data_IF_157128358736
#
_entry.id   IF_157128358736
#
_cell.length_a   1.000
_cell.length_b   1.000
_cell.length_c   1.000
_cell.angle_alpha   90.00
_cell.angle_beta   90.00
_cell.angle_gamma   90.00
#
_symmetry.space_group_name_H-M   'P 1'
#
loop_
_entity.id
_entity.type
_entity.pdbx_description
1 polymer ?
#
# COMPACT_ATOMS: atom_id res chain seq x y z
N UNK A 1 -31.53 -41.39 38.26
CA UNK A 1 -31.04 -41.64 36.92
C UNK A 1 -30.57 -40.11 36.86
N UNK A 2 -29.07 -40.28 36.58
CA UNK A 2 -28.45 -38.84 36.02
C UNK A 2 -28.22 -38.28 34.23
N UNK A 3 -29.22 -37.99 33.86
CA UNK A 3 -28.92 -37.94 32.49
C UNK A 3 -27.53 -37.22 31.85
N UNK A 4 -26.81 -37.79 31.16
CA UNK A 4 -25.76 -37.72 30.58
C UNK A 4 -26.05 -36.64 29.51
N UNK A 5 -25.66 -35.00 29.81
CA UNK A 5 -26.05 -33.93 29.04
C UNK A 5 -24.97 -34.16 27.53
N UNK A 6 -25.71 -33.70 26.48
CA UNK A 6 -25.25 -33.56 25.27
C UNK A 6 -24.43 -32.84 25.02
N UNK A 7 -22.65 -32.45 24.75
CA UNK A 7 -22.01 -31.32 24.36
C UNK A 7 -22.31 -30.73 23.13
N UNK A 8 -23.01 -29.54 23.25
CA UNK A 8 -23.12 -28.57 21.92
C UNK A 8 -21.76 -28.42 21.49
N UNK A 9 -21.42 -28.33 20.34
CA UNK A 9 -20.14 -28.61 19.03
C UNK A 9 -20.66 -27.13 18.63
N UNK A 10 -19.51 -26.59 18.60
CA UNK A 10 -18.97 -25.08 17.73
C UNK A 10 -18.10 -25.41 16.83
N UNK A 11 -18.29 -24.43 15.65
CA UNK A 11 -16.86 -24.47 14.71
C UNK A 11 -15.88 -23.61 15.00
N UNK A 12 -14.81 -24.25 14.85
CA UNK A 12 -13.83 -23.20 15.12
C UNK A 12 -13.79 -21.64 15.01
N UNK A 13 -13.82 -21.84 13.76
CA UNK A 13 -13.51 -20.57 12.81
C UNK A 13 -14.49 -19.49 12.99
N UNK A 14 -16.34 -20.05 12.86
CA UNK A 14 -17.10 -18.86 12.84
C UNK A 14 -18.08 -19.37 13.86
N UNK A 15 -17.86 -20.20 14.69
CA UNK A 15 -19.24 -20.38 16.50
C UNK A 15 -20.06 -21.16 15.59
N UNK A 16 -20.58 -21.13 14.87
CA UNK A 16 -21.88 -21.72 14.37
C UNK A 16 -22.42 -23.09 15.14
N UNK A 17 -23.45 -23.29 15.41
CA UNK A 17 -23.74 -24.39 16.11
C UNK A 17 -24.51 -25.52 14.76
N UNK A 18 -23.80 -26.59 14.81
CA UNK A 18 -23.98 -27.40 13.27
C UNK A 18 -24.06 -29.15 13.82
N UNK A 19 -24.35 -30.15 13.05
CA UNK A 19 -23.30 -31.20 13.19
C UNK A 19 -22.21 -31.26 12.47
N UNK A 20 -21.64 -30.78 13.74
CA UNK A 20 -19.71 -30.95 13.37
C UNK A 20 -19.52 -31.73 14.05
N UNK A 21 -17.99 -32.48 13.88
CA UNK A 21 -17.30 -33.45 14.22
C UNK A 21 -16.14 -32.57 15.48
N UNK A 22 -15.75 -32.96 16.57
CA UNK A 22 -15.31 -32.03 17.74
C UNK A 22 -13.84 -31.95 16.74
N UNK A 23 -14.01 -30.12 16.45
CA UNK A 23 -12.60 -30.19 15.69
C UNK A 23 -12.74 -30.02 14.00
N UNK A 24 -13.89 -30.13 13.66
CA UNK A 24 -14.19 -30.02 12.18
C UNK A 24 -14.62 -28.21 12.04
N UNK A 25 -14.56 -27.50 11.08
CA UNK A 25 -14.66 -26.43 10.52
C UNK A 25 -16.29 -27.18 9.66
N UNK A 26 -17.09 -26.16 9.33
CA UNK A 26 -18.47 -26.34 9.07
C UNK A 26 -18.15 -26.34 7.59
N UNK A 27 -19.50 -26.69 6.40
CA UNK A 27 -19.05 -26.98 5.45
C UNK A 27 -18.92 -25.69 4.85
N UNK A 28 -19.30 -24.28 5.20
CA UNK A 28 -18.97 -23.45 4.10
C UNK A 28 -17.89 -22.98 4.75
N UNK A 29 -17.03 -23.37 5.69
CA UNK A 29 -15.51 -23.05 5.82
C UNK A 29 -14.56 -24.00 5.57
N UNK A 30 -14.93 -25.01 5.40
CA UNK A 30 -14.65 -25.63 4.35
C UNK A 30 -14.57 -25.34 2.97
N UNK A 31 -15.48 -24.73 2.85
CA UNK A 31 -15.43 -24.39 0.86
C UNK A 31 -14.46 -23.19 0.45
N UNK A 32 -14.07 -22.56 1.59
CA UNK A 32 -13.05 -21.07 1.45
C UNK A 32 -11.64 -22.16 1.54
N UNK A 33 -11.23 -22.81 2.32
CA UNK A 33 -9.84 -23.05 2.11
C UNK A 33 -9.24 -23.93 0.80
N UNK A 34 -10.23 -24.40 0.03
CA UNK A 34 -10.08 -24.59 -1.23
C UNK A 34 -9.53 -23.50 -2.64
N UNK A 35 -9.71 -22.71 -2.39
CA UNK A 35 -9.76 -21.60 -3.49
C UNK A 35 -8.37 -20.86 -3.35
N UNK A 36 -7.86 -21.43 -2.03
CA UNK A 36 -5.84 -20.54 -1.79
C UNK A 36 -4.78 -21.48 -2.72
N UNK A 37 -5.17 -22.32 -3.13
CA UNK A 37 -3.85 -22.87 -4.09
C UNK A 37 -4.13 -22.39 -5.37
N UNK A 38 -2.29 -21.78 -5.14
CA UNK A 38 -1.64 -22.08 -6.96
C UNK A 38 -1.57 -21.12 -7.73
N UNK A 39 -1.48 -19.64 -7.67
CA UNK A 39 -1.02 -18.95 -8.70
C UNK A 39 0.35 -18.20 -8.54
N UNK A 40 1.26 -18.55 -8.75
CA UNK A 40 2.53 -17.82 -9.62
C UNK A 40 2.46 -17.78 -11.09
N UNK A 41 1.89 -16.33 -11.28
CA UNK A 41 1.75 -15.92 -12.94
C UNK A 41 2.27 -14.80 -12.68
N UNK A 42 3.24 -14.17 -14.06
CA UNK A 42 4.27 -12.91 -14.19
C UNK A 42 3.46 -11.67 -13.77
N UNK A 43 4.52 -10.75 -13.17
CA UNK A 43 4.15 -9.26 -13.53
C UNK A 43 4.32 -8.59 -14.90
N UNK A 44 3.13 -8.56 -15.23
CA UNK A 44 2.58 -7.70 -16.76
C UNK A 44 1.63 -6.56 -16.00
N UNK A 45 2.47 -5.41 -16.09
CA UNK A 45 2.14 -3.96 -16.10
C UNK A 45 0.81 -3.75 -17.04
N UNK A 46 -0.60 -4.18 -16.63
CA UNK A 46 -1.54 -4.05 -17.35
C UNK A 46 -2.62 -3.02 -16.32
N UNK A 47 -2.70 -1.91 -16.93
CA UNK A 47 -3.54 -0.73 -16.62
C UNK A 47 -5.02 -1.10 -16.79
N UNK A 48 -5.47 -1.90 -15.84
CA UNK A 48 -6.86 -2.03 -16.03
C UNK A 48 -7.87 -1.05 -16.34
N UNK A 49 -8.05 -0.51 -17.53
CA UNK A 49 -9.46 -0.10 -18.03
C UNK A 49 -10.27 -0.44 -17.90
N UNK A 50 -10.92 -0.44 -16.69
CA UNK A 50 -12.12 -1.14 -16.15
C UNK A 50 -12.96 -0.19 -16.26
N UNK A 51 -13.69 0.42 -17.20
CA UNK A 51 -15.14 1.82 -17.11
C UNK A 51 -15.75 0.89 -18.37
N UNK A 52 -15.80 -0.21 -19.08
CA UNK A 52 -16.68 -0.21 -20.16
C UNK A 52 -17.90 -0.89 -19.89
N UNK A 53 -17.38 -2.34 -18.38
CA UNK A 53 -18.33 -2.92 -18.36
C UNK A 53 -19.50 -2.59 -17.61
N UNK A 54 -19.80 -1.68 -16.63
CA UNK A 54 -20.88 -0.99 -16.35
C UNK A 54 -22.15 -0.12 -17.18
N UNK A 55 -21.23 0.00 -18.00
CA UNK A 55 -22.37 0.30 -19.02
C UNK A 55 -23.38 -0.54 -20.05
N UNK A 56 -22.67 -1.67 -19.90
CA UNK A 56 -23.98 -2.71 -20.25
C UNK A 56 -25.28 -3.25 -19.25
N UNK A 57 -25.00 -2.49 -17.92
CA UNK A 57 -26.15 -3.43 -17.08
C UNK A 57 -27.17 -1.68 -17.19
N UNK A 58 -27.10 -0.76 -17.82
CA UNK A 58 -27.75 0.76 -18.21
C UNK A 58 -28.66 0.39 -19.37
N UNK A 59 -28.51 -0.36 -20.25
CA UNK A 59 -29.13 -0.50 -21.65
C UNK A 59 -30.56 -1.44 -21.38
N UNK A 60 -30.16 -2.23 -20.23
CA UNK A 60 -31.68 -2.99 -20.13
C UNK A 60 -32.41 -2.45 -19.41
N UNK A 61 -32.60 -1.45 -18.69
CA UNK A 61 -33.33 -0.65 -17.73
C UNK A 61 -34.07 0.26 -18.51
N UNK A 62 -34.06 0.43 -20.08
CA UNK A 62 -35.09 1.34 -20.68
C UNK A 62 -36.04 0.78 -21.23
N UNK A 63 -36.50 -0.45 -21.12
CA UNK A 63 -37.03 -1.26 -21.78
C UNK A 63 -38.27 -2.11 -20.62
N UNK A 64 -38.29 -1.81 -19.66
CA UNK A 64 -38.94 -1.73 -18.85
C UNK A 64 -39.79 -0.68 -18.28
N UNK A 65 -40.86 -0.64 -18.29
CA UNK A 65 -41.68 0.21 -18.35
C UNK A 65 -42.19 0.92 -16.64
N UNK A 66 -41.44 2.58 -16.21
CA UNK A 66 -41.52 2.82 -14.82
C UNK A 66 -41.90 2.33 -13.99
N UNK A 67 -43.52 2.31 -14.32
CA UNK A 67 -44.64 1.08 -13.73
C UNK A 67 -44.98 -0.12 -13.46
N UNK A 68 -43.88 -0.72 -13.65
CA UNK A 68 -43.68 -2.59 -13.46
C UNK A 68 -42.87 -2.58 -12.14
N UNK A 69 -43.67 -3.43 -11.29
CA UNK A 69 -43.29 -4.11 -9.90
C UNK A 69 -41.59 -4.29 -10.14
N UNK A 70 -40.99 -4.02 -9.56
CA UNK A 70 -39.47 -3.80 -9.71
C UNK A 70 -38.63 -5.94 -8.85
N UNK A 71 -40.17 -6.12 -8.59
CA UNK A 71 -39.74 -7.59 -7.94
C UNK A 71 -40.24 -8.38 -9.19
N UNK A 72 -42.10 -8.34 -9.17
CA UNK A 72 -42.92 -9.71 -10.34
C UNK A 72 -42.92 -9.24 -11.54
N UNK A 73 -42.39 -7.76 -11.77
CA UNK A 73 -42.28 -7.63 -13.04
C UNK A 73 -43.91 -7.16 -13.90
N UNK A 74 -44.45 -7.57 -13.36
CA UNK A 74 -46.50 -7.02 -12.97
C UNK A 74 -46.25 -5.42 -12.83
N UNK A 75 -47.34 -5.25 -13.78
CA UNK A 75 -47.64 -3.56 -14.02
C UNK A 75 -48.57 -3.07 -12.91
N UNK A 76 -48.03 -2.50 -12.13
CA UNK A 76 -48.70 -1.70 -10.71
C UNK A 76 -49.63 -0.69 -11.16
N UNK A 77 -50.62 -1.06 -10.96
CA UNK A 77 -51.95 -0.28 -10.90
C UNK A 77 -52.18 0.86 -10.00
N UNK A 78 -53.47 1.80 -10.34
CA UNK A 78 -53.53 2.67 -9.49
C UNK A 78 -54.32 2.70 -7.86
N UNK A 79 -55.09 1.09 -8.29
CA UNK A 79 -55.69 0.36 -7.35
C UNK A 79 -54.62 -0.24 -6.93
N UNK A 80 -53.83 -0.66 -6.91
CA UNK A 80 -53.10 -1.75 -6.07
C UNK A 80 -52.14 -0.79 -5.04
N UNK A 81 -52.02 -1.52 -3.89
CA UNK A 81 -51.00 -1.08 -3.09
C UNK A 81 -49.64 -0.74 -3.47
N UNK A 82 -48.72 0.12 -3.81
CA UNK A 82 -47.78 0.35 -4.27
C UNK A 82 -46.99 1.20 -3.48
N UNK A 83 -45.51 1.14 -3.73
CA UNK A 83 -44.28 2.38 -3.08
C UNK A 83 -43.59 2.28 -4.48
N UNK A 84 -43.42 3.66 -4.51
CA UNK A 84 -42.70 3.95 -5.56
C UNK A 84 -40.80 4.47 -4.13
N UNK A 85 -39.98 3.56 -5.19
CA UNK A 85 -38.34 4.25 -4.78
C UNK A 85 -38.50 5.28 -4.89
N UNK A 86 -37.56 6.29 -3.96
CA UNK A 86 -37.29 7.70 -4.68
C UNK A 86 -35.90 7.76 -5.01
N UNK A 87 -35.37 6.90 -5.03
CA UNK A 87 -34.06 6.72 -5.44
C UNK A 87 -33.70 6.07 -7.29
N UNK A 88 -34.37 5.42 -7.44
CA UNK A 88 -35.14 4.54 -8.50
C UNK A 88 -36.19 4.53 -9.72
N UNK A 89 -36.85 5.43 -8.82
CA UNK A 89 -38.32 5.49 -9.76
C UNK A 89 -39.17 4.48 -9.96
N UNK A 90 -38.91 3.38 -9.52
CA UNK A 90 -39.86 1.78 -9.69
C UNK A 90 -40.62 2.04 -8.35
N UNK A 91 -41.65 1.37 -9.34
CA UNK A 91 -43.12 0.98 -8.14
C UNK A 91 -42.49 -0.54 -8.12
N UNK A 92 -43.13 -0.73 -6.87
CA UNK A 92 -43.33 -2.10 -5.96
C UNK A 92 -44.78 -2.47 -5.09
N UNK A 93 -44.97 -3.49 -5.57
CA UNK A 93 -46.36 -3.93 -4.96
C UNK A 93 -45.99 -4.29 -3.24
N UNK A 94 -46.90 -3.46 -2.55
CA UNK A 94 -46.61 -4.16 -1.04
C UNK A 94 -46.09 -5.62 -0.69
N UNK A 95 -46.96 -6.46 -1.25
CA UNK A 95 -47.06 -8.12 -1.29
C UNK A 95 -46.07 -8.53 -2.07
N UNK A 96 -45.16 -7.44 -2.61
CA UNK A 96 -43.74 -8.14 -3.42
C UNK A 96 -43.19 -8.10 -2.61
N UNK A 97 -43.34 -7.03 -1.76
CA UNK A 97 -42.15 -6.58 -0.71
C UNK A 97 -42.62 -6.88 0.73
N UNK A 98 -43.51 -7.95 1.43
CA UNK A 98 -43.82 -8.54 2.26
C UNK A 98 -43.98 -7.19 3.31
N UNK A 99 -44.53 -6.00 2.90
CA UNK A 99 -44.93 -4.63 3.64
C UNK A 99 -46.68 -4.94 4.08
N UNK A 100 -46.17 -4.91 5.24
CA UNK A 100 -47.89 -5.03 5.71
C UNK A 100 -49.09 -4.48 5.59
N UNK A 101 -50.04 -4.36 5.72
CA UNK A 101 -51.62 -3.13 5.25
C UNK A 101 -51.67 -1.87 6.08
N UNK A 102 -51.01 -2.26 7.88
CA UNK A 102 -50.71 -1.55 8.68
C UNK A 102 -49.71 -0.31 7.96
N UNK A 103 -48.37 -1.03 7.84
CA UNK A 103 -47.14 -0.27 7.61
C UNK A 103 -47.41 0.41 6.42
N UNK A 104 -48.18 -0.23 5.77
CA UNK A 104 -48.35 0.83 4.09
C UNK A 104 -49.53 1.84 4.45
N UNK A 105 -50.16 2.28 5.35
CA UNK A 105 -50.88 3.07 5.86
C UNK A 105 -50.64 3.89 6.65
N UNK A 106 -49.40 3.64 7.38
CA UNK A 106 -48.64 4.65 8.35
C UNK A 106 -47.67 5.56 7.16
N UNK A 107 -47.07 4.62 6.12
CA UNK A 107 -45.91 5.34 5.24
C UNK A 107 -47.14 6.90 4.81
N UNK A 108 -48.42 5.82 3.81
CA UNK A 108 -49.59 7.22 3.40
C UNK A 108 -49.68 8.34 4.56
N UNK A 109 -49.55 7.89 5.81
CA UNK A 109 -49.59 8.82 6.57
C UNK A 109 -48.72 9.90 6.43
N UNK A 110 -47.69 9.64 6.01
CA UNK A 110 -46.49 10.38 6.77
C UNK A 110 -45.86 10.71 4.95
N UNK A 111 -46.35 10.57 4.19
CA UNK A 111 -45.73 10.74 2.50
C UNK A 111 -44.89 11.83 2.42
N UNK A 112 -44.50 13.02 3.38
CA UNK A 112 -44.61 13.97 2.84
C UNK A 112 -42.91 13.97 4.17
N UNK A 113 -42.75 13.27 4.70
CA UNK A 113 -42.04 13.36 6.01
C UNK A 113 -41.30 12.02 5.89
N UNK A 114 -41.06 10.82 5.06
CA UNK A 114 -40.33 9.41 4.89
C UNK A 114 -40.92 9.07 3.78
N UNK A 115 -38.98 9.24 3.11
CA UNK A 115 -38.84 8.41 1.53
C UNK A 115 -38.32 7.05 2.08
N UNK A 116 -39.62 6.30 0.80
CA UNK A 116 -39.12 4.98 1.20
C UNK A 116 -38.25 5.18 0.07
N UNK A 117 -37.15 3.36 0.45
CA UNK A 117 -36.38 2.95 -0.48
C UNK A 117 -36.53 1.55 -0.43
N UNK A 118 -36.36 1.04 -2.19
CA UNK A 118 -36.24 -0.19 -1.91
C UNK A 118 -34.46 -0.99 -1.23
N UNK A 119 -34.99 -2.06 -1.57
CA UNK A 119 -33.85 -3.19 -0.66
C UNK A 119 -32.65 -2.79 -1.23
N UNK A 120 -32.63 -2.70 -2.61
CA UNK A 120 -31.65 -2.56 -3.55
C UNK A 120 -30.83 -1.27 -3.55
N UNK A 121 -31.45 -0.28 -3.76
CA UNK A 121 -31.05 1.41 -3.48
C UNK A 121 -30.30 1.14 -1.74
N UNK A 122 -30.84 0.54 -0.65
CA UNK A 122 -30.94 0.67 0.75
C UNK A 122 -29.29 -0.16 0.39
N UNK A 123 -28.77 -1.10 0.17
CA UNK A 123 -27.89 -1.51 0.22
C UNK A 123 -26.81 -0.99 -0.54
N UNK A 124 -27.23 0.20 -1.83
CA UNK A 124 -25.83 0.69 -2.54
C UNK A 124 -25.78 1.61 -1.58
N UNK A 125 -26.70 2.46 -1.00
CA UNK A 125 -26.25 3.37 -0.20
C UNK A 125 -25.60 3.08 1.18
N UNK A 126 -25.51 1.93 1.70
CA UNK A 126 -24.90 1.26 2.92
C UNK A 126 -23.57 1.31 2.44
N UNK A 127 -23.30 0.68 1.33
CA UNK A 127 -22.22 0.62 0.80
C UNK A 127 -21.51 1.92 0.40
N UNK A 128 -22.07 2.76 -0.57
CA UNK A 128 -21.67 4.37 -0.42
C UNK A 128 -21.22 4.58 0.56
N UNK A 129 -21.83 4.25 1.72
CA UNK A 129 -21.54 5.29 3.12
C UNK A 129 -20.43 4.26 3.71
N UNK A 130 -20.29 3.28 3.32
CA UNK A 130 -19.07 2.11 4.08
C UNK A 130 -17.72 3.15 2.88
N UNK A 131 -17.86 2.70 2.13
CA UNK A 131 -16.44 3.62 1.15
C UNK A 131 -16.50 5.14 1.13
N UNK A 132 -17.83 6.01 1.58
CA UNK A 132 -17.15 7.46 1.73
C UNK A 132 -16.72 7.57 3.24
N UNK A 133 -16.45 6.65 4.19
CA UNK A 133 -15.63 6.44 5.19
C UNK A 133 -14.23 6.06 5.27
N UNK A 134 -13.96 5.46 4.40
CA UNK A 134 -12.51 5.17 4.09
C UNK A 134 -12.28 6.11 3.77
N UNK A 135 -12.68 6.48 2.20
CA UNK A 135 -11.87 7.55 1.82
C UNK A 135 -11.58 9.02 2.87
N UNK A 136 -12.98 9.24 4.06
CA UNK A 136 -12.30 9.80 4.95
C UNK A 136 -11.27 9.98 5.67
N UNK A 137 -11.02 8.68 6.00
CA UNK A 137 -9.91 8.46 6.68
C UNK A 137 -8.54 8.47 5.68
N UNK A 138 -8.93 8.50 4.86
CA UNK A 138 -7.79 8.20 3.64
C UNK A 138 -7.49 9.82 3.42
N UNK A 139 -8.16 10.63 3.37
CA UNK A 139 -7.73 11.88 3.19
C UNK A 139 -7.37 12.38 4.75
N UNK A 140 -7.70 12.23 5.72
CA UNK A 140 -6.96 12.30 7.11
C UNK A 140 -5.74 12.10 7.02
N UNK A 141 -5.44 10.86 6.63
CA UNK A 141 -3.98 10.54 6.43
C UNK A 141 -2.74 11.06 5.80
N UNK A 142 -3.69 11.18 4.38
CA UNK A 142 -2.66 12.03 3.05
C UNK A 142 -2.57 13.58 4.06
N UNK A 143 -3.39 14.38 4.95
CA UNK A 143 -3.39 15.52 5.04
C UNK A 143 -1.93 15.53 5.97
N UNK A 144 -2.26 14.69 6.98
CA UNK A 144 -1.09 14.33 7.93
C UNK A 144 0.61 13.84 7.16
N UNK A 145 0.21 13.60 6.49
CA UNK A 145 1.82 13.35 5.24
C UNK A 145 2.39 14.45 4.85
N UNK A 146 1.16 14.96 4.09
CA UNK A 146 1.27 16.52 3.59
C UNK A 146 2.32 17.86 4.60
N UNK A 147 1.07 17.80 6.02
CA UNK A 147 1.76 18.45 7.00
C UNK A 147 3.44 17.84 7.33
N UNK A 148 3.59 16.73 7.53
CA UNK A 148 5.04 16.03 7.81
C UNK A 148 6.29 16.78 6.84
N UNK A 149 5.48 16.58 5.33
CA UNK A 149 6.67 16.72 4.07
C UNK A 149 6.84 18.71 3.91
N UNK A 150 5.43 18.99 4.22
CA UNK A 150 5.73 20.64 4.47
C UNK A 150 6.72 21.15 5.79
N UNK A 151 6.96 20.46 6.96
CA UNK A 151 7.44 20.63 8.12
C UNK A 151 8.86 20.51 7.23
N UNK A 152 9.74 18.98 6.97
CA UNK A 152 10.51 19.01 6.42
C UNK A 152 11.66 19.88 5.68
N UNK A 153 10.33 20.07 4.72
CA UNK A 153 11.03 20.86 3.89
C UNK A 153 11.11 22.39 4.29
N UNK A 154 9.99 22.82 4.84
CA UNK A 154 10.71 24.20 5.87
C UNK A 154 12.21 24.14 6.54
N UNK A 155 11.65 22.74 7.05
CA UNK A 155 13.75 22.68 8.20
C UNK A 155 14.90 22.94 7.09
N UNK A 156 14.92 22.25 6.10
CA UNK A 156 15.53 22.18 4.73
C UNK A 156 16.01 23.72 4.61
N UNK A 157 14.46 24.48 3.78
CA UNK A 157 14.64 25.98 3.81
C UNK A 157 15.60 26.95 4.88
N UNK A 158 15.20 26.40 6.24
CA UNK A 158 15.91 27.04 7.45
C UNK A 158 17.58 26.72 6.68
N UNK A 159 17.69 25.50 6.45
CA UNK A 159 19.43 25.38 6.74
C UNK A 159 19.57 25.95 6.00
N UNK A 160 19.58 25.66 4.79
CA UNK A 160 19.29 26.16 3.47
C UNK A 160 19.76 27.96 3.90
N UNK A 161 19.00 28.80 3.96
CA UNK A 161 19.02 30.10 4.37
C UNK A 161 19.91 30.38 5.33
N UNK A 162 20.26 29.40 6.52
CA UNK A 162 21.62 29.89 7.36
C UNK A 162 22.96 29.06 6.55
N UNK A 163 23.03 28.31 6.02
CA UNK A 163 24.49 28.30 4.32
C UNK A 163 24.39 29.16 3.82
N UNK A 164 23.27 29.90 3.14
CA UNK A 164 24.14 31.07 2.63
C UNK A 164 24.58 32.31 3.37
N UNK A 165 23.72 32.58 4.72
CA UNK A 165 24.29 33.47 4.97
C UNK A 165 25.40 33.36 5.81
N UNK A 166 26.23 32.37 6.52
CA UNK A 166 27.42 31.57 6.06
C UNK A 166 28.53 31.90 5.05
N UNK A 167 27.49 31.52 4.22
CA UNK A 167 28.84 31.90 2.65
C UNK A 167 28.82 33.05 2.31
N UNK A 168 27.99 34.05 2.55
CA UNK A 168 28.28 35.70 2.65
C UNK A 168 28.62 36.58 3.02
N UNK A 169 28.76 36.05 4.63
CA UNK A 169 29.66 36.35 5.68
C UNK A 169 31.18 36.32 5.43
N UNK A 170 31.51 34.96 4.88
CA UNK A 170 32.92 34.39 4.27
C UNK A 170 33.55 35.42 3.18
N UNK A 171 32.44 35.13 2.19
CA UNK A 171 32.64 36.17 1.13
C UNK A 171 33.33 37.51 1.27
N UNK A 172 32.75 38.55 2.33
CA UNK A 172 33.21 39.56 2.52
C UNK A 172 34.26 40.07 2.79
N UNK A 173 34.59 38.43 4.10
CA UNK A 173 36.11 38.74 5.15
C UNK A 173 36.88 38.37 3.62
N UNK A 174 36.84 37.92 2.89
CA UNK A 174 38.43 37.56 1.71
C UNK A 174 37.72 38.85 0.81
N UNK A 175 36.84 39.72 0.49
CA UNK A 175 37.23 40.85 -0.09
C UNK A 175 37.84 42.42 0.45
N UNK A 176 37.87 41.90 1.77
CA UNK A 176 38.50 42.94 2.66
C UNK A 176 39.73 42.82 2.92
N UNK A 177 40.59 41.58 2.77
CA UNK A 177 42.02 41.16 2.77
C UNK A 177 42.53 41.24 1.46
N UNK A 178 41.46 41.23 0.34
CA UNK A 178 42.06 41.11 -0.97
C UNK A 178 42.97 42.47 -1.95
N UNK A 179 43.49 42.92 -0.77
CA UNK A 179 44.68 44.07 -1.22
C UNK A 179 46.05 43.67 -1.96
N UNK A 180 46.59 42.78 -1.82
CA UNK A 180 47.80 41.86 -2.04
C UNK A 180 47.80 39.99 -2.15
N UNK A 181 48.09 40.02 -3.43
CA UNK A 181 49.04 38.93 -4.60
C UNK A 181 47.77 37.90 -4.41
N UNK A 182 47.45 37.00 -5.46
CA UNK A 182 46.28 36.31 -6.18
C UNK A 182 47.53 34.56 -5.83
N UNK A 183 47.98 34.54 -4.87
CA UNK A 183 48.35 33.36 -3.90
C UNK A 183 47.02 32.51 -2.96
N UNK A 184 46.38 33.48 -2.39
CA UNK A 184 45.32 33.74 -1.84
C UNK A 184 44.26 32.53 -2.31
N UNK A 185 44.07 32.91 -3.85
CA UNK A 185 42.54 32.21 -4.60
C UNK A 185 42.94 30.38 -4.51
N UNK A 186 44.65 30.51 -4.96
CA UNK A 186 44.48 28.85 -4.96
C UNK A 186 44.36 27.91 -3.98
N UNK A 187 44.63 28.74 -2.95
CA UNK A 187 44.58 27.66 -1.46
C UNK A 187 42.70 27.72 -1.30
N UNK A 188 42.11 28.93 -1.29
CA UNK A 188 40.70 28.29 -1.46
C UNK A 188 39.95 27.37 -2.18
N UNK A 189 40.64 27.05 -3.87
CA UNK A 189 40.15 26.48 -4.54
C UNK A 189 40.12 25.05 -3.98
N UNK A 190 41.81 25.09 -3.87
CA UNK A 190 42.07 23.57 -3.37
C UNK A 190 41.33 23.28 -2.44
N UNK A 191 41.03 23.97 -0.72
CA UNK A 191 40.40 23.08 0.14
C UNK A 191 38.56 23.08 -0.68
N UNK A 192 38.28 23.89 -1.39
CA UNK A 192 36.85 23.72 -1.83
C UNK A 192 36.97 22.24 -2.65
N UNK A 193 37.69 21.65 -3.16
CA UNK A 193 38.10 20.85 -3.94
C UNK A 193 37.92 19.67 -2.89
N UNK A 194 39.05 19.18 -1.78
CA UNK A 194 38.56 18.54 -0.75
C UNK A 194 36.81 18.25 -0.13
N UNK A 195 36.50 19.29 0.10
CA UNK A 195 35.34 19.14 0.46
C UNK A 195 34.28 18.72 -0.32
N UNK A 196 34.20 18.81 -1.29
CA UNK A 196 33.73 18.42 -2.57
C UNK A 196 33.76 16.69 -2.58
N UNK A 197 35.53 16.46 -2.55
CA UNK A 197 35.39 15.18 -2.46
C UNK A 197 34.82 14.30 -0.89
N UNK A 198 35.12 15.14 -0.20
CA UNK A 198 34.48 14.26 1.26
C UNK A 198 32.71 14.56 0.76
N UNK A 199 32.47 15.28 0.63
CA UNK A 199 30.57 15.19 0.31
C UNK A 199 30.23 14.01 -0.67
N UNK A 200 31.17 13.52 -2.08
CA UNK A 200 31.00 12.64 -2.67
C UNK A 200 31.21 11.77 -2.09
N UNK A 201 32.37 11.04 -1.21
CA UNK A 201 32.34 9.97 -0.50
C UNK A 201 31.21 9.48 0.65
N UNK A 202 31.01 10.68 1.02
CA UNK A 202 29.83 10.77 2.13
C UNK A 202 28.31 10.23 1.65
N UNK A 203 28.14 10.55 0.13
CA UNK A 203 27.30 10.05 -0.58
C UNK A 203 27.48 8.58 -0.93
N UNK A 204 28.38 8.75 -1.43
CA UNK A 204 29.08 7.23 -2.01
C UNK A 204 28.54 5.60 -0.73
N UNK A 205 29.64 6.32 0.35
CA UNK A 205 28.75 5.39 1.46
C UNK A 205 27.35 5.30 1.99
N UNK A 206 26.32 6.38 1.75
CA UNK A 206 25.31 6.47 2.45
C UNK A 206 24.56 5.48 1.85
N UNK A 207 24.64 4.21 0.86
CA UNK A 207 24.02 3.07 0.26
C UNK A 207 24.86 2.21 0.77
N UNK A 208 25.94 2.57 1.46
CA UNK A 208 26.13 1.19 1.86
C UNK A 208 25.90 0.90 3.37
N UNK A 209 24.92 -0.47 3.38
CA UNK A 209 24.26 -1.22 4.35
C UNK A 209 25.30 -1.86 5.30
N UNK A 210 25.62 -2.55 6.84
CA UNK A 210 25.85 -3.32 7.45
C UNK A 210 24.58 -4.14 7.95
N UNK A 211 24.81 -5.51 7.45
CA UNK A 211 23.43 -6.30 8.24
C UNK A 211 24.06 -7.50 8.95
N UNK A 212 23.93 -7.51 10.57
CA UNK A 212 24.56 -7.80 11.46
C UNK A 212 23.11 -9.19 11.69
N UNK A 213 24.56 -10.33 12.13
CA UNK A 213 23.53 -11.64 12.42
C UNK A 213 23.12 -12.48 11.26
N UNK A 214 23.58 -12.37 10.11
CA UNK A 214 23.27 -13.34 9.07
C UNK A 214 23.81 -14.39 8.89
N UNK A 215 23.07 -15.25 8.56
CA UNK A 215 23.39 -16.88 8.45
C UNK A 215 24.96 -17.13 7.92
N UNK A 216 25.94 -17.65 8.07
CA UNK A 216 26.85 -17.93 7.24
C UNK A 216 26.85 -18.67 5.94
N UNK A 217 27.00 -18.91 4.97
CA UNK A 217 27.56 -19.98 3.58
C UNK A 217 27.86 -20.79 4.29
N UNK A 218 27.80 -21.57 3.65
CA UNK A 218 28.51 -23.06 3.86
C UNK A 218 29.22 -23.58 2.82
N UNK A 219 29.02 -22.56 1.80
CA UNK A 219 30.07 -22.73 0.30
C UNK A 219 31.51 -22.21 0.64
N UNK A 220 32.47 -23.28 -0.04
CA UNK A 220 33.61 -22.69 0.15
C UNK A 220 34.05 -21.14 -0.84
N UNK A 221 35.08 -20.28 -0.72
CA UNK A 221 35.11 -18.99 -0.66
C UNK A 221 35.24 -19.00 -2.53
N UNK A 222 34.59 -17.63 -2.54
CA UNK A 222 34.42 -17.51 -4.16
C UNK A 222 33.09 -16.57 -4.72
N UNK A 223 32.99 -16.72 -5.80
CA UNK A 223 31.18 -16.28 -6.63
C UNK A 223 30.42 -16.96 -6.15
N UNK A 224 30.42 -18.25 -5.47
CA UNK A 224 29.14 -19.03 -5.46
C UNK A 224 28.66 -18.76 -3.55
N UNK A 225 29.50 -18.39 -3.18
CA UNK A 225 29.75 -17.34 -1.69
C UNK A 225 29.05 -16.01 -1.70
N UNK A 226 28.86 -15.38 -2.75
CA UNK A 226 29.43 -13.73 -2.52
C UNK A 226 27.58 -14.13 -3.49
N UNK A 227 27.27 -14.95 -4.46
CA UNK A 227 25.66 -15.32 -5.04
C UNK A 227 24.73 -15.45 -3.42
N UNK A 228 25.49 -16.68 -2.75
CA UNK A 228 24.47 -17.30 -1.68
C UNK A 228 24.10 -15.66 -0.79
N UNK A 229 25.08 -14.92 -0.26
CA UNK A 229 25.19 -14.01 0.58
C UNK A 229 24.22 -13.12 -0.22
N UNK A 230 23.99 -12.89 -1.40
CA UNK A 230 23.45 -11.56 -2.06
C UNK A 230 22.03 -11.84 -2.06
N UNK A 231 21.52 -13.34 -2.29
CA UNK A 231 20.50 -13.63 -2.24
C UNK A 231 19.54 -14.19 -0.66
N UNK A 232 20.56 -13.94 -0.29
CA UNK A 232 20.16 -14.07 1.81
C UNK A 232 20.15 -12.65 1.89
N UNK A 233 20.79 -11.44 1.85
CA UNK A 233 20.23 -9.79 1.76
C UNK A 233 19.16 -9.39 0.91
N UNK A 234 18.98 -10.25 -0.49
CA UNK A 234 17.54 -9.68 -0.84
C UNK A 234 16.87 -9.90 -0.46
N UNK A 235 16.46 -11.96 0.27
CA UNK A 235 15.42 -12.33 1.10
C UNK A 235 15.12 -11.18 2.25
N UNK A 236 15.92 -10.94 3.27
CA UNK A 236 16.00 -9.90 4.05
C UNK A 236 15.51 -8.79 3.85
N UNK A 237 15.59 -8.03 2.66
CA UNK A 237 14.90 -7.09 2.52
C UNK A 237 13.43 -7.23 2.23
N UNK A 238 13.10 -8.13 1.10
CA UNK A 238 11.76 -8.67 0.53
C UNK A 238 11.05 -8.65 1.39
N UNK A 239 11.67 -10.32 2.68
CA UNK A 239 10.35 -10.52 3.56
C UNK A 239 10.68 -10.19 4.79
N UNK A 240 11.96 -9.25 5.53
CA UNK A 240 12.08 -9.01 6.62
C UNK A 240 11.43 -7.32 6.51
N UNK A 241 12.01 -6.61 5.14
CA UNK A 241 11.60 -4.71 5.30
C UNK A 241 10.59 -5.09 4.66
N UNK A 242 10.11 -5.83 4.09
CA UNK A 242 8.78 -5.42 3.01
C UNK A 242 9.26 -4.66 1.51
N UNK A 243 10.78 -4.42 1.32
CA UNK A 243 10.75 -3.66 0.11
C UNK A 243 11.09 -4.72 -0.80
N UNK A 244 10.38 -4.54 -2.14
CA UNK A 244 10.52 -5.35 -3.32
C UNK A 244 11.56 -4.94 -4.47
N UNK A 245 12.05 -5.75 -4.85
CA UNK A 245 13.33 -4.89 -6.53
C UNK A 245 14.23 -4.35 -6.07
N UNK A 246 14.94 -4.40 -4.75
CA UNK A 246 15.95 -3.87 -4.15
C UNK A 246 17.45 -4.86 -5.23
N UNK A 247 18.29 -3.71 -5.80
CA UNK A 247 19.10 -3.91 -6.50
C UNK A 247 20.87 -3.74 -5.47
N UNK A 248 21.28 -5.22 -5.27
CA UNK A 248 22.53 -4.89 -4.39
C UNK A 248 23.67 -5.38 -5.78
N UNK A 249 24.53 -3.65 -5.81
CA UNK A 249 25.31 -3.93 -6.33
C UNK A 249 27.03 -4.61 -5.98
N UNK A 250 27.03 -4.76 -4.70
CA UNK A 250 27.99 -5.64 -4.34
C UNK A 250 27.77 -6.04 -2.64
N UNK A 251 28.14 -7.51 -2.41
CA UNK A 251 27.95 -7.80 -1.00
C UNK A 251 28.99 -7.93 -0.53
N UNK A 252 29.78 -7.95 0.68
CA UNK A 252 30.91 -8.67 1.58
C UNK A 252 30.43 -8.99 3.03
N UNK A 253 31.53 -10.32 3.60
CA UNK A 253 31.57 -10.08 4.78
C UNK A 253 32.75 -9.05 5.88
N UNK A 254 32.39 -8.58 6.42
CA UNK A 254 33.10 -7.87 7.70
C UNK A 254 33.54 -8.99 8.26
N UNK A 255 34.87 -9.47 8.05
CA UNK A 255 35.75 -10.36 9.09
C UNK A 255 37.35 -10.41 8.87
N UNK A 256 37.63 -11.38 9.65
CA UNK A 256 39.27 -11.01 9.45
C UNK A 256 40.05 -11.80 8.32
N UNK A 257 40.26 -10.32 7.24
CA UNK A 257 41.01 -10.60 6.21
C UNK A 257 42.61 -12.14 6.25
N UNK A 258 41.83 -13.07 6.04
CA UNK A 258 42.89 -14.38 5.69
C UNK A 258 43.97 -13.09 4.94
N UNK A 259 45.31 -12.94 5.29
CA UNK A 259 46.05 -13.00 4.72
C UNK A 259 46.51 -13.81 2.97
N UNK A 260 45.82 -13.47 2.12
CA UNK A 260 46.15 -13.81 1.29
C UNK A 260 47.53 -13.18 0.44
N UNK A 261 48.65 -14.31 1.03
CA UNK A 261 49.99 -14.37 0.60
C UNK A 261 50.12 -12.81 -0.72
N UNK A 262 51.10 -11.84 -0.43
CA UNK A 262 51.73 -11.68 -1.07
C UNK A 262 52.44 -12.07 -2.31
N UNK A 263 51.77 -11.54 -3.56
CA UNK A 263 51.93 -12.66 -5.15
C UNK A 263 53.39 -11.67 -5.46
N UNK A 264 54.28 -12.02 -5.23
CA UNK A 264 55.89 -11.86 -5.41
C UNK A 264 55.93 -10.95 -7.03
N UNK A 265 56.67 -9.65 -6.97
CA UNK A 265 56.31 -8.57 -7.12
C UNK A 265 57.25 -9.18 -8.89
N UNK A 266 57.06 -7.98 -9.69
CA UNK A 266 57.98 -7.23 -10.86
C UNK A 266 57.96 -6.24 -10.36
N UNK A 267 59.81 -5.70 -10.21
CA UNK A 267 60.17 -4.62 -9.90
C UNK A 267 60.83 -4.79 -12.27
N UNK A 268 60.22 -3.44 -12.66
CA UNK A 268 60.84 -3.22 -13.70
C UNK A 268 61.98 -2.40 -13.38
N UNK A 269 62.87 -3.44 -13.71
CA UNK A 269 64.15 -2.09 -14.37
C UNK A 269 64.21 -1.17 -14.92
N UNK A 270 64.36 -0.11 -14.86
CA UNK A 270 64.44 0.84 -16.23
C UNK A 270 65.77 1.34 -16.24
N UNK A 271 65.87 0.87 -17.28
CA UNK A 271 67.51 1.10 -18.01
C UNK A 271 67.36 2.15 -18.42
N UNK A 272 69.13 2.78 -17.52
CA UNK A 272 70.24 4.12 -18.39
C UNK A 272 70.50 3.84 -19.28
N UNK A 273 69.98 4.79 -20.43
CA UNK A 273 71.18 5.34 -21.22
C UNK A 273 70.56 6.50 -21.69
#
# INVERSE_FOLDING_TARGET
>A
MRGRGAKKKSCRRCGCEGRIYEGELCGSCKETEKSDGDSRGPAGDQEDNNSEDNNKQEEWYQQVGRDSCGVCQKKVRDNDNGLCCEICERWYHCGCIKMGTQEYRMLQQLDREVDWMCKNCKAKVKNLKAENLKLRDEVVVLRLENDDLKKMLNDRIINLEKKVECLEKKNININNTGKGNGEGLNQVVEKVLEVVQEEEEKKARINNLVIYEVEESQKEYGKEREEEDKDKCTEIFERGVGVKGVSIESVGRLGRRMNTGTGEGSVSEGSEY
#
